data_IF_585617504956
#
_entry.id   IF_585617504956
#
_cell.length_a   1.000
_cell.length_b   1.000
_cell.length_c   1.000
_cell.angle_alpha   90.00
_cell.angle_beta   90.00
_cell.angle_gamma   90.00
#
_symmetry.space_group_name_H-M   'P 1'
#
loop_
_entity.id
_entity.type
_entity.pdbx_description
1 polymer ?
#
# COMPACT_ATOMS: atom_id res chain seq x y z
N UNK A 1 41.86 50.11 42.52
CA UNK A 1 42.53 50.45 43.61
C UNK A 1 43.00 48.52 43.25
N UNK A 2 44.15 48.06 42.88
CA UNK A 2 44.38 47.07 43.06
C UNK A 2 45.26 46.65 44.31
N UNK A 3 44.45 46.00 45.44
CA UNK A 3 45.13 44.99 46.44
C UNK A 3 45.74 43.98 46.24
N UNK A 4 47.03 44.63 46.58
CA UNK A 4 48.39 43.61 46.41
C UNK A 4 48.04 42.09 47.36
N UNK A 5 47.17 41.99 47.49
CA UNK A 5 47.33 40.30 48.02
C UNK A 5 47.38 39.15 47.30
N UNK A 6 48.52 38.61 47.04
CA UNK A 6 48.64 37.47 46.28
C UNK A 6 47.91 36.34 46.64
N UNK A 7 46.48 36.58 46.45
CA UNK A 7 45.54 35.54 46.75
C UNK A 7 44.94 35.30 45.38
N UNK A 8 45.82 34.29 44.85
CA UNK A 8 45.64 33.74 43.72
C UNK A 8 44.08 32.54 43.61
N UNK A 9 43.84 32.22 44.81
CA UNK A 9 43.05 31.51 45.34
C UNK A 9 41.56 31.55 44.91
N UNK A 10 40.89 33.55 45.20
CA UNK A 10 40.03 33.75 44.62
C UNK A 10 40.09 33.87 43.27
N UNK A 11 41.10 34.12 42.72
CA UNK A 11 40.89 33.87 41.26
C UNK A 11 41.07 32.59 40.61
N UNK A 12 41.53 31.74 40.87
CA UNK A 12 41.24 30.55 40.94
C UNK A 12 39.98 30.11 41.10
N UNK A 13 39.17 30.09 41.92
CA UNK A 13 37.55 29.77 42.67
C UNK A 13 37.00 30.25 41.29
N UNK A 14 37.07 31.50 40.97
CA UNK A 14 36.20 32.50 40.06
C UNK A 14 36.63 31.36 38.52
N UNK A 15 37.76 31.43 38.47
CA UNK A 15 37.78 30.16 37.24
C UNK A 15 37.59 28.68 37.28
N UNK A 16 37.70 28.02 38.20
CA UNK A 16 36.67 26.95 38.34
C UNK A 16 35.16 26.69 38.57
N UNK A 17 34.37 28.21 38.28
CA UNK A 17 33.45 28.12 38.96
C UNK A 17 32.85 28.30 37.11
N UNK A 18 33.44 29.39 36.33
CA UNK A 18 33.50 29.40 35.24
C UNK A 18 33.29 28.26 34.13
N UNK A 19 34.38 27.38 34.71
CA UNK A 19 34.82 25.67 33.83
C UNK A 19 33.27 25.08 34.35
N UNK A 20 32.84 25.08 35.60
CA UNK A 20 31.93 24.44 35.93
C UNK A 20 30.88 24.69 35.38
N UNK A 21 30.51 25.50 35.16
CA UNK A 21 28.96 26.32 34.46
C UNK A 21 29.27 26.56 32.62
N UNK A 22 30.83 25.87 32.31
CA UNK A 22 30.85 25.74 30.88
C UNK A 22 30.66 23.97 30.25
N UNK A 23 30.83 23.24 31.59
CA UNK A 23 31.12 21.75 31.57
C UNK A 23 29.04 21.37 31.58
N UNK A 24 28.60 22.40 32.40
CA UNK A 24 26.88 22.24 32.60
C UNK A 24 26.25 22.30 31.18
N UNK A 25 26.53 23.65 30.96
CA UNK A 25 26.36 24.09 29.61
C UNK A 25 26.72 22.63 28.58
N UNK A 26 27.76 22.31 28.36
CA UNK A 26 27.90 21.14 27.59
C UNK A 26 26.95 20.01 27.63
N UNK A 27 26.75 19.74 28.66
CA UNK A 27 25.80 18.39 29.22
C UNK A 27 24.49 18.84 28.86
N UNK A 28 23.97 20.01 28.85
CA UNK A 28 22.23 20.44 28.86
C UNK A 28 22.63 20.43 27.58
N UNK A 29 23.28 20.92 26.40
CA UNK A 29 23.30 20.86 25.21
C UNK A 29 23.50 19.59 24.74
N UNK A 30 24.35 18.20 25.35
CA UNK A 30 24.67 16.96 24.60
C UNK A 30 22.79 16.37 24.58
N UNK A 31 22.03 16.96 25.97
CA UNK A 31 21.01 15.97 26.23
C UNK A 31 20.25 16.60 25.47
N UNK A 32 19.98 17.94 25.17
CA UNK A 32 18.92 18.10 23.85
C UNK A 32 19.37 18.00 22.80
N UNK A 33 20.54 17.82 22.33
CA UNK A 33 21.02 17.20 20.89
C UNK A 33 20.48 15.54 21.34
N UNK A 34 20.60 14.49 22.17
CA UNK A 34 20.14 13.58 21.94
C UNK A 34 18.30 13.15 21.87
N UNK A 35 18.12 14.25 23.19
CA UNK A 35 16.39 14.11 22.89
C UNK A 35 15.79 15.06 21.55
N UNK A 36 16.67 15.82 20.83
CA UNK A 36 16.22 16.15 19.37
C UNK A 36 16.02 14.88 18.56
N UNK A 37 17.39 14.41 18.57
CA UNK A 37 18.33 13.48 16.89
C UNK A 37 16.95 12.25 17.78
N UNK A 38 16.74 11.74 18.71
CA UNK A 38 15.92 10.75 19.41
C UNK A 38 14.23 10.97 18.86
N UNK A 39 13.71 12.33 19.19
CA UNK A 39 12.81 12.52 18.93
C UNK A 39 12.17 12.42 17.17
N UNK A 40 13.46 12.84 16.49
CA UNK A 40 13.85 12.96 14.88
C UNK A 40 13.40 12.46 14.12
N UNK A 41 14.01 11.38 14.71
CA UNK A 41 14.24 9.92 14.55
C UNK A 41 13.14 8.65 14.92
N UNK A 42 12.07 8.90 16.19
CA UNK A 42 10.78 8.35 16.44
C UNK A 42 9.63 8.69 15.21
N UNK A 43 9.51 9.78 15.39
CA UNK A 43 8.86 10.67 14.52
C UNK A 43 9.13 10.46 13.22
N UNK A 44 10.08 10.68 12.30
CA UNK A 44 10.81 9.97 11.19
C UNK A 44 10.01 8.84 10.33
N UNK A 45 10.57 7.91 11.45
CA UNK A 45 10.34 6.50 11.38
C UNK A 45 8.56 6.19 11.56
N UNK A 46 8.10 6.57 12.61
CA UNK A 46 6.85 6.03 12.78
C UNK A 46 6.11 7.04 11.50
N UNK A 47 6.07 8.11 10.93
CA UNK A 47 5.40 8.78 10.05
C UNK A 47 5.59 8.09 8.59
N UNK A 48 7.09 7.62 8.08
CA UNK A 48 7.38 7.31 7.34
C UNK A 48 6.67 5.55 7.24
N UNK A 49 6.74 4.72 7.95
CA UNK A 49 6.14 3.47 8.18
C UNK A 49 4.53 3.84 7.82
N UNK A 50 3.90 4.48 8.58
CA UNK A 50 2.46 5.08 8.29
C UNK A 50 2.29 4.84 7.12
N UNK A 51 2.43 6.49 6.22
CA UNK A 51 2.62 6.99 5.08
C UNK A 51 3.21 5.36 3.97
N UNK A 52 4.02 5.10 4.25
CA UNK A 52 4.18 3.92 2.97
C UNK A 52 3.68 2.99 3.62
N UNK A 53 3.28 2.37 4.24
CA UNK A 53 1.78 1.39 4.30
C UNK A 53 0.82 1.48 3.73
N UNK A 54 -0.01 2.91 4.10
CA UNK A 54 -0.76 3.20 3.51
C UNK A 54 -1.24 3.58 2.17
N UNK A 55 0.08 4.13 1.71
CA UNK A 55 0.38 4.27 -0.33
C UNK A 55 0.44 2.25 -0.29
N UNK A 56 1.22 1.43 -0.09
CA UNK A 56 1.24 0.68 -0.39
C UNK A 56 0.02 -0.40 -0.83
N UNK A 57 -1.30 -0.32 0.53
CA UNK A 57 -2.22 -0.81 0.76
C UNK A 57 -3.44 -0.20 -0.33
N UNK A 58 -2.97 1.05 -0.70
CA UNK A 58 -4.38 1.49 -1.65
C UNK A 58 -3.99 1.09 -2.91
N UNK A 59 -2.29 1.04 -3.32
CA UNK A 59 -1.94 1.10 -4.89
C UNK A 59 -2.28 -0.89 -4.99
N UNK A 60 -1.63 -1.25 -4.30
CA UNK A 60 -2.48 -2.77 -4.28
C UNK A 60 -3.55 -3.23 -4.42
N UNK A 61 -4.08 -2.55 -3.39
CA UNK A 61 -5.75 -2.75 -3.57
C UNK A 61 -6.40 -2.53 -4.98
N UNK A 62 -5.57 -1.15 -5.35
CA UNK A 62 -6.51 -0.60 -6.60
C UNK A 62 -5.57 -1.47 -7.87
N UNK A 63 -4.62 -1.71 -8.04
CA UNK A 63 -4.11 -2.81 -9.13
C UNK A 63 -4.79 -3.90 -9.43
N UNK A 64 -4.46 -4.73 -7.80
CA UNK A 64 -5.08 -5.69 -8.14
C UNK A 64 -6.67 -6.14 -8.03
N UNK A 65 -7.88 -4.78 -8.02
CA UNK A 65 -8.59 -5.06 -8.50
C UNK A 65 -9.19 -4.86 -10.24
N UNK A 66 -8.48 -3.82 -10.72
CA UNK A 66 -8.42 -3.89 -11.75
C UNK A 66 -7.83 -5.32 -12.89
N UNK A 67 -6.74 -5.71 -12.48
CA UNK A 67 -6.11 -6.50 -13.04
C UNK A 67 -6.97 -7.74 -12.85
N UNK A 68 -7.86 -7.95 -11.53
CA UNK A 68 -8.91 -9.01 -11.24
C UNK A 68 -10.00 -9.12 -12.16
N UNK A 69 -10.25 -7.72 -12.29
CA UNK A 69 -11.50 -7.78 -13.02
C UNK A 69 -11.33 -7.70 -14.70
N UNK A 70 -10.25 -7.49 -15.07
CA UNK A 70 -10.14 -7.76 -16.41
C UNK A 70 -10.00 -9.04 -16.72
N UNK A 71 -9.14 -9.26 -16.44
CA UNK A 71 -9.26 -10.96 -16.25
C UNK A 71 -9.89 -11.84 -16.16
N UNK A 72 -10.93 -11.16 -14.94
CA UNK A 72 -11.96 -12.33 -15.07
C UNK A 72 -12.99 -12.13 -16.13
N UNK A 73 -13.33 -10.43 -16.67
CA UNK A 73 -14.22 -10.70 -17.47
C UNK A 73 -14.04 -11.36 -18.87
N UNK A 74 -12.40 -11.62 -19.39
CA UNK A 74 -11.84 -11.81 -20.56
C UNK A 74 -11.82 -13.62 -20.28
N UNK A 75 -11.88 -14.31 -19.45
CA UNK A 75 -12.20 -15.69 -18.96
C UNK A 75 -13.37 -15.87 -19.13
N UNK A 76 -14.54 -14.92 -18.38
CA UNK A 76 -15.65 -15.19 -18.66
C UNK A 76 -16.56 -15.07 -20.09
N UNK A 77 -16.03 -13.99 -20.76
CA UNK A 77 -16.15 -14.08 -22.34
C UNK A 77 -15.39 -15.23 -22.83
N UNK A 78 -14.60 -16.01 -22.84
CA UNK A 78 -13.66 -17.29 -23.60
C UNK A 78 -14.67 -18.36 -23.24
N UNK A 79 -14.98 -18.70 -22.11
CA UNK A 79 -16.00 -19.51 -21.16
C UNK A 79 -17.70 -19.19 -21.58
N UNK A 80 -18.16 -18.15 -22.08
CA UNK A 80 -19.40 -17.70 -22.35
C UNK A 80 -19.47 -18.14 -23.99
N UNK A 81 -18.57 -17.69 -24.77
CA UNK A 81 -18.10 -18.20 -26.45
C UNK A 81 -17.74 -19.57 -26.36
N UNK A 82 -17.10 -20.37 -25.75
CA UNK A 82 -16.96 -21.98 -25.75
C UNK A 82 -18.22 -22.90 -25.61
N UNK A 83 -19.15 -22.17 -24.49
CA UNK A 83 -20.60 -22.59 -24.16
C UNK A 83 -21.37 -22.71 -25.22
N UNK A 84 -21.62 -21.48 -25.94
CA UNK A 84 -21.79 -21.07 -27.17
C UNK A 84 -21.71 -22.06 -28.00
N UNK A 85 -20.83 -22.21 -28.37
CA UNK A 85 -19.86 -23.04 -29.90
C UNK A 85 -20.44 -24.47 -29.28
N UNK A 86 -20.53 -24.71 -27.95
CA UNK A 86 -20.62 -26.92 -27.50
C UNK A 86 -22.20 -26.50 -27.79
N UNK A 87 -23.22 -25.81 -27.89
CA UNK A 87 -24.52 -25.80 -27.92
C UNK A 87 -24.51 -26.17 -29.55
N UNK A 88 -24.20 -25.16 -30.07
CA UNK A 88 -24.30 -25.20 -31.94
C UNK A 88 -23.47 -26.34 -32.60
N UNK A 89 -22.66 -27.06 -31.79
CA UNK A 89 -22.42 -28.57 -32.38
C UNK A 89 -23.27 -29.57 -31.85
N UNK A 90 -23.98 -29.30 -30.57
CA UNK A 90 -24.96 -30.54 -30.13
C UNK A 90 -26.03 -30.13 -31.67
N UNK A 91 -26.94 -29.09 -31.49
CA UNK A 91 -27.82 -28.88 -32.64
C UNK A 91 -27.24 -29.34 -34.44
N UNK A 92 -26.28 -29.23 -34.05
CA UNK A 92 -26.25 -29.57 -36.08
C UNK A 92 -25.18 -30.76 -35.72
N UNK A 93 -25.40 -31.71 -34.49
CA UNK A 93 -25.44 -32.98 -34.51
C UNK A 93 -26.48 -33.58 -34.96
N UNK A 94 -27.90 -32.82 -33.91
CA UNK A 94 -29.19 -33.43 -34.03
C UNK A 94 -29.93 -32.86 -35.48
N UNK A 95 -28.98 -32.41 -36.30
CA UNK A 95 -29.41 -31.99 -37.39
C UNK A 95 -30.70 -30.42 -37.54
N UNK A 96 -30.83 -30.09 -36.39
CA UNK A 96 -32.05 -29.07 -35.87
C UNK A 96 -31.82 -28.04 -36.29
N UNK A 97 -31.44 -27.46 -37.91
CA UNK A 97 -30.81 -26.28 -38.20
C UNK A 97 -32.10 -25.33 -38.24
N UNK A 98 -33.47 -25.34 -37.80
CA UNK A 98 -34.16 -24.56 -37.12
C UNK A 98 -33.58 -23.90 -36.11
N UNK A 99 -33.74 -24.41 -35.49
CA UNK A 99 -33.48 -24.48 -34.14
C UNK A 99 -31.97 -23.30 -33.70
N UNK A 100 -30.72 -23.57 -34.54
CA UNK A 100 -29.55 -22.79 -34.69
C UNK A 100 -29.83 -21.73 -35.26
N UNK A 101 -30.88 -21.36 -36.30
CA UNK A 101 -31.26 -20.23 -36.78
C UNK A 101 -31.77 -19.60 -36.02
N UNK A 102 -33.06 -19.99 -35.25
CA UNK A 102 -33.25 -19.09 -33.75
C UNK A 102 -32.39 -18.89 -33.02
N UNK A 103 -31.47 -19.88 -32.28
CA UNK A 103 -30.78 -19.59 -31.34
C UNK A 103 -29.67 -18.18 -31.72
N UNK A 104 -29.45 -18.16 -33.05
CA UNK A 104 -28.50 -17.14 -33.48
C UNK A 104 -28.57 -15.87 -33.47
N UNK A 105 -30.20 -15.73 -33.90
CA UNK A 105 -30.86 -14.06 -33.49
C UNK A 105 -31.47 -13.95 -32.31
N UNK A 106 -32.06 -15.14 -31.20
CA UNK A 106 -32.90 -14.74 -30.22
C UNK A 106 -32.24 -15.40 -29.23
N UNK A 107 -31.70 -14.42 -28.46
CA UNK A 107 -30.94 -14.65 -27.02
C UNK A 107 -31.67 -15.24 -26.04
N UNK A 108 -32.69 -15.21 -26.29
CA UNK A 108 -33.83 -15.48 -24.76
C UNK A 108 -34.08 -17.19 -25.27
N UNK A 109 -34.21 -17.43 -26.53
CA UNK A 109 -34.51 -18.70 -26.62
C UNK A 109 -33.04 -19.44 -26.96
N UNK A 110 -31.64 -18.75 -27.33
CA UNK A 110 -30.80 -19.33 -26.86
C UNK A 110 -30.11 -19.56 -25.28
N UNK A 111 -30.25 -18.96 -24.41
CA UNK A 111 -30.95 -19.35 -22.94
C UNK A 111 -31.28 -20.28 -22.27
N UNK A 112 -32.82 -20.32 -23.15
CA UNK A 112 -33.89 -21.47 -22.67
C UNK A 112 -32.95 -22.72 -23.34
N UNK A 113 -32.51 -23.20 -24.71
CA UNK A 113 -31.60 -23.95 -24.77
C UNK A 113 -30.53 -24.46 -24.06
N UNK A 114 -29.80 -23.45 -23.90
CA UNK A 114 -28.09 -23.69 -22.86
C UNK A 114 -29.02 -24.38 -21.60
N UNK A 115 -30.41 -23.71 -20.69
CA UNK A 115 -30.56 -24.51 -19.76
C UNK A 115 -30.96 -26.38 -20.02
N UNK A 116 -32.24 -26.17 -21.72
CA UNK A 116 -32.65 -27.63 -21.48
C UNK A 116 -30.97 -28.30 -21.64
N UNK A 117 -30.07 -27.90 -23.07
CA UNK A 117 -28.89 -28.91 -22.85
C UNK A 117 -27.97 -29.34 -21.87
N UNK A 118 -28.13 -28.14 -20.07
CA UNK A 118 -27.56 -28.73 -19.34
C UNK A 118 -25.70 -27.79 -19.19
N UNK A 119 -25.82 -26.44 -20.32
CA UNK A 119 -24.72 -26.09 -20.36
C UNK A 119 -24.18 -24.92 -19.67
N UNK A 120 -25.83 -24.63 -19.04
CA UNK A 120 -25.51 -23.37 -17.80
C UNK A 120 -26.17 -23.87 -16.66
#
# INVERSE_FOLDING_TARGET
MSAMTGDTIFEKSIENTKIKEAHYMCDVIHAMIDEGVERGIQEGLQMGIQKGKLEGIQEGIQKGKLEGIQEGIQKGKLEGANIIIRLYEILLNEGSMDKLKRATKDEAYRYELLKEYHLI
#
